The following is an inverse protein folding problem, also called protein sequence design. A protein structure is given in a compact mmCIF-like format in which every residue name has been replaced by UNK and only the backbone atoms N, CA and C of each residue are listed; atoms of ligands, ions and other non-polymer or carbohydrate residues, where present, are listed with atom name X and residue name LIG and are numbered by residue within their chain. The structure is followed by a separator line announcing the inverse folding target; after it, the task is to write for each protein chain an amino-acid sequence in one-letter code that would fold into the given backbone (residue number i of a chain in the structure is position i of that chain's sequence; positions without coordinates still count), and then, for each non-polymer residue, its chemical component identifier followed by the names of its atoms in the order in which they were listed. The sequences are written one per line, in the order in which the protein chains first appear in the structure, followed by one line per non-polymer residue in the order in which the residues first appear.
data_IF_849167628254
#
_entry.id   IF_849167628254
#
_cell.length_a   1.000
_cell.length_b   1.000
_cell.length_c   1.000
_cell.angle_alpha   90.00
_cell.angle_beta   90.00
_cell.angle_gamma   90.00
#
_symmetry.space_group_name_H-M   'P 1'
#
loop_
_entity.id
_entity.type
_entity.pdbx_description
1 polymer ?
#
# COMPACT_ATOMS: atom_id res chain seq x y z
N UNK A 1 -12.16 5.55 15.66
CA UNK A 1 -12.66 6.12 14.16
C UNK A 1 -10.90 5.97 13.75
N UNK A 2 -11.10 5.90 12.33
CA UNK A 2 -10.23 6.04 11.25
C UNK A 2 -9.74 7.07 11.24
N UNK A 3 -8.36 7.52 10.81
CA UNK A 3 -8.12 8.77 10.35
C UNK A 3 -8.79 9.59 9.30
N UNK A 4 -9.09 8.37 8.07
CA UNK A 4 -9.81 8.65 6.92
C UNK A 4 -11.26 9.84 7.50
N UNK A 5 -11.60 9.75 8.45
CA UNK A 5 -13.11 10.30 9.16
C UNK A 5 -12.49 12.04 9.15
N UNK A 6 -11.34 12.42 8.91
CA UNK A 6 -10.93 13.78 9.33
C UNK A 6 -10.79 14.32 7.87
N UNK A 7 -11.15 15.59 7.78
CA UNK A 7 -11.25 16.22 6.50
C UNK A 7 -9.93 17.10 7.01
N UNK A 8 -8.81 17.19 5.84
CA UNK A 8 -7.38 18.36 5.90
C UNK A 8 -8.11 19.19 5.06
N UNK A 9 -7.82 20.34 5.53
CA UNK A 9 -7.87 21.55 4.91
C UNK A 9 -6.71 22.60 4.87
N UNK A 10 -6.20 22.59 3.58
CA UNK A 10 -4.83 22.98 2.77
C UNK A 10 -4.71 24.06 3.22
N UNK A 11 -5.76 25.65 3.17
CA UNK A 11 -5.78 26.37 3.38
C UNK A 11 -5.34 27.60 5.14
N UNK A 12 -6.14 26.19 5.90
CA UNK A 12 -5.81 26.76 7.10
C UNK A 12 -4.41 25.63 7.50
N UNK A 13 -4.20 25.05 7.04
CA UNK A 13 -2.94 23.60 7.22
C UNK A 13 -3.22 23.11 8.89
N UNK A 14 -5.12 22.43 8.75
CA UNK A 14 -5.38 21.70 9.84
C UNK A 14 -5.80 20.81 9.33
N UNK A 15 -6.21 19.70 10.56
CA UNK A 15 -7.70 18.99 10.43
C UNK A 15 -8.37 19.22 10.71
N UNK A 16 -9.61 18.76 10.39
CA UNK A 16 -11.13 19.28 11.08
C UNK A 16 -11.45 17.38 11.37
N UNK A 17 -11.96 17.38 12.58
CA UNK A 17 -12.65 16.07 13.17
C UNK A 17 -14.11 16.05 12.70
N UNK A 18 -15.15 15.29 12.41
CA UNK A 18 -16.13 15.14 12.16
C UNK A 18 -17.58 15.62 13.20
N UNK A 19 -16.53 16.26 14.35
CA UNK A 19 -17.79 17.27 15.18
C UNK A 19 -17.16 18.69 14.88
N UNK A 20 -16.28 19.01 14.33
CA UNK A 20 -15.40 20.25 13.42
C UNK A 20 -14.55 21.06 13.80
N UNK A 21 -13.93 20.17 15.41
CA UNK A 21 -13.05 20.64 16.06
C UNK A 21 -11.52 20.60 15.20
N UNK A 22 -10.70 22.07 15.22
CA UNK A 22 -9.38 21.89 14.22
C UNK A 22 -8.25 21.15 15.16
N UNK A 23 -7.25 20.53 14.68
CA UNK A 23 -5.98 19.70 15.00
C UNK A 23 -5.20 20.48 14.28
N UNK A 24 -4.60 21.12 14.93
CA UNK A 24 -3.43 22.08 14.66
C UNK A 24 -2.26 21.12 14.87
N UNK A 25 -1.07 21.66 14.05
CA UNK A 25 0.81 21.30 14.41
C UNK A 25 1.24 22.64 15.29
N UNK A 26 0.58 23.42 15.44
CA UNK A 26 0.89 24.78 16.34
C UNK A 26 -0.40 25.93 16.52
N UNK A 27 -1.02 25.49 18.29
CA UNK A 27 -1.67 26.28 18.46
C UNK A 27 -1.48 27.91 18.46
N UNK A 28 -0.34 28.24 18.62
CA UNK A 28 0.30 29.56 19.14
C UNK A 28 1.23 30.27 17.74
N UNK A 29 1.63 31.32 17.63
CA UNK A 29 2.08 32.05 16.19
C UNK A 29 3.18 32.51 16.99
N UNK A 30 4.07 31.51 16.48
CA UNK A 30 5.69 31.32 16.62
C UNK A 30 5.91 32.80 15.56
N UNK A 31 7.23 33.86 16.33
CA UNK A 31 8.03 34.62 15.35
C UNK A 31 8.66 34.43 14.32
N UNK A 32 9.46 32.98 15.08
CA UNK A 32 10.19 31.81 13.70
C UNK A 32 9.14 30.92 13.49
N UNK A 33 8.88 30.49 11.93
CA UNK A 33 8.58 29.49 11.89
C UNK A 33 9.17 28.20 12.01
N UNK A 34 8.33 27.59 12.38
CA UNK A 34 9.10 25.64 12.72
C UNK A 34 8.80 25.12 11.95
N UNK A 35 9.47 24.61 11.16
CA UNK A 35 9.14 23.07 10.33
C UNK A 35 8.11 22.10 10.79
N UNK A 36 8.42 21.84 12.06
CA UNK A 36 7.61 20.59 13.05
C UNK A 36 7.76 19.57 12.33
N UNK A 37 8.37 18.87 10.76
CA UNK A 37 8.84 17.90 10.37
C UNK A 37 9.91 17.03 11.29
N UNK A 38 9.11 15.89 11.99
CA UNK A 38 10.10 14.84 12.96
C UNK A 38 10.95 14.15 12.06
N UNK A 39 12.32 13.36 12.48
CA UNK A 39 13.18 12.49 11.62
C UNK A 39 12.44 11.41 11.37
N UNK A 40 11.22 11.27 11.25
CA UNK A 40 10.10 10.73 10.47
C UNK A 40 9.55 11.36 9.33
N UNK A 41 9.94 12.35 8.64
CA UNK A 41 9.39 12.72 7.50
C UNK A 41 7.69 13.07 7.52
N UNK A 42 7.46 13.44 9.01
CA UNK A 42 6.07 13.79 9.04
C UNK A 42 5.56 15.11 10.20
N UNK A 43 4.67 15.64 9.69
CA UNK A 43 4.15 16.85 10.99
C UNK A 43 2.77 15.94 11.96
N UNK A 44 2.82 16.15 12.76
CA UNK A 44 1.80 15.76 13.90
C UNK A 44 0.89 16.97 14.19
N UNK A 45 -0.12 16.77 14.20
CA UNK A 45 -1.82 18.02 14.24
C UNK A 45 -2.03 16.99 15.40
N UNK A 46 -2.54 17.60 16.43
CA UNK A 46 -3.16 17.50 17.47
C UNK A 46 -4.65 18.12 18.01
N UNK A 47 -5.58 17.39 18.07
CA UNK A 47 -7.00 18.22 18.61
C UNK A 47 -6.53 18.91 20.15
N UNK A 48 -7.07 19.96 20.67
CA UNK A 48 -7.66 20.53 21.72
C UNK A 48 -7.76 19.35 23.03
N UNK A 49 -7.23 19.28 24.01
CA UNK A 49 -7.47 18.34 25.22
C UNK A 49 -9.01 18.58 25.36
N UNK A 50 -9.18 20.20 25.80
CA UNK A 50 -10.49 20.71 26.08
C UNK A 50 -11.51 20.26 25.10
N UNK A 51 -11.22 20.87 24.24
CA UNK A 51 -12.27 19.91 23.27
C UNK A 51 -12.34 18.50 22.50
N UNK A 52 -11.33 17.79 23.03
CA UNK A 52 -11.77 16.15 23.08
C UNK A 52 -12.51 15.63 24.67
N UNK A 53 -12.24 16.36 25.82
CA UNK A 53 -12.83 15.90 27.08
C UNK A 53 -14.17 16.08 27.05
N UNK A 54 -14.81 17.04 26.59
CA UNK A 54 -16.24 17.57 26.51
C UNK A 54 -16.79 16.73 25.10
N UNK A 55 -16.21 16.09 24.26
CA UNK A 55 -16.84 16.08 23.43
C UNK A 55 -17.57 14.35 23.59
N UNK A 56 -18.55 14.23 23.39
CA UNK A 56 -19.31 13.09 22.89
C UNK A 56 -18.89 12.05 21.98
N UNK A 57 -18.09 12.11 21.52
CA UNK A 57 -18.05 10.80 20.88
C UNK A 57 -16.82 10.82 20.89
N UNK A 58 -15.58 11.09 22.25
CA UNK A 58 -14.60 11.16 22.71
C UNK A 58 -13.84 9.65 22.88
N UNK A 59 -14.77 8.74 23.25
CA UNK A 59 -14.79 7.43 23.60
C UNK A 59 -14.58 6.38 22.31
N UNK A 60 -15.33 6.99 21.19
CA UNK A 60 -15.23 6.03 20.15
C UNK A 60 -13.60 6.65 19.24
N UNK A 61 -13.80 8.41 18.84
CA UNK A 61 -12.16 8.55 18.70
C UNK A 61 -10.73 8.31 19.07
N UNK A 62 -10.72 8.39 20.43
CA UNK A 62 -9.68 8.33 21.39
C UNK A 62 -9.91 7.94 22.52
N UNK A 63 -10.07 6.37 22.75
CA UNK A 63 -10.54 5.63 23.78
C UNK A 63 -9.19 5.84 24.58
N UNK A 64 -8.23 5.58 24.52
CA UNK A 64 -6.58 4.86 25.16
C UNK A 64 -5.87 6.67 25.23
N UNK A 65 -6.06 8.00 24.76
CA UNK A 65 -5.72 8.91 24.53
C UNK A 65 -6.15 10.00 24.91
N UNK A 66 -5.83 11.00 25.52
CA UNK A 66 -6.69 12.56 26.01
C UNK A 66 -7.20 13.31 24.53
N UNK A 67 -6.91 13.13 23.66
CA UNK A 67 -6.84 13.63 22.65
C UNK A 67 -6.42 12.71 21.22
N UNK A 68 -6.79 13.55 20.47
CA UNK A 68 -6.69 12.67 19.24
C UNK A 68 -5.57 12.94 18.11
N UNK A 69 -4.65 12.60 17.89
CA UNK A 69 -3.40 13.00 16.97
C UNK A 69 -3.43 11.98 15.68
N UNK A 70 -2.84 13.22 14.82
CA UNK A 70 -3.02 12.95 13.31
C UNK A 70 -1.07 12.87 12.63
N UNK A 71 -0.69 11.91 12.62
CA UNK A 71 0.53 11.78 11.53
C UNK A 71 0.30 12.36 9.85
N UNK A 72 0.80 13.35 9.81
CA UNK A 72 0.38 13.65 8.26
C UNK A 72 1.67 13.54 7.81
N UNK A 73 2.61 12.82 6.85
CA UNK A 73 3.59 12.87 5.76
C UNK A 73 3.60 14.58 4.88
N UNK A 74 4.94 14.45 5.20
CA UNK A 74 5.31 15.40 4.35
C UNK A 74 4.63 15.42 2.67
N UNK A 75 4.61 13.98 2.31
CA UNK A 75 4.54 13.54 0.95
C UNK A 75 2.91 13.33 0.42
N UNK A 76 1.81 13.59 1.71
CA UNK A 76 0.75 13.08 1.69
C UNK A 76 0.02 13.54 0.31
N UNK A 77 -0.12 14.34 0.11
CA UNK A 77 -0.34 14.76 -1.56
C UNK A 77 -0.25 14.30 -2.67
N UNK A 78 0.78 13.42 -2.47
CA UNK A 78 1.56 12.40 -3.60
C UNK A 78 0.91 10.87 -3.20
N UNK A 79 0.98 10.77 -2.01
CA UNK A 79 0.26 9.73 -1.34
C UNK A 79 -1.51 9.42 -1.46
N UNK A 80 -1.97 10.64 -1.24
CA UNK A 80 -3.21 10.57 -1.75
C UNK A 80 -3.69 10.61 -3.18
N UNK A 81 -2.68 11.37 -4.36
CA UNK A 81 -2.73 10.46 -5.62
C UNK A 81 -2.78 9.69 -6.12
N UNK A 82 -1.61 8.71 -5.32
CA UNK A 82 -1.61 7.85 -5.74
C UNK A 82 -2.67 6.73 -5.31
N UNK A 83 -3.35 6.74 -3.73
CA UNK A 83 -4.27 6.70 -3.39
C UNK A 83 -5.77 6.40 -4.14
N UNK A 84 -5.90 7.78 -4.75
CA UNK A 84 -6.76 7.97 -5.85
C UNK A 84 -7.05 7.00 -6.87
N UNK A 85 -5.56 7.57 -8.12
CA UNK A 85 -5.17 6.26 -8.81
C UNK A 85 -5.28 4.88 -9.14
N UNK A 86 -5.31 4.25 -7.62
CA UNK A 86 -5.27 3.08 -6.60
C UNK A 86 -6.83 2.62 -7.45
N UNK A 87 -7.72 3.26 -6.98
CA UNK A 87 -8.76 3.04 -6.82
C UNK A 87 -9.69 2.70 -8.37
N UNK A 88 -8.66 3.11 -9.17
CA UNK A 88 -9.39 2.94 -10.46
C UNK A 88 -9.40 2.03 -11.36
N UNK A 89 -10.50 1.59 -12.15
CA UNK A 89 -10.31 0.36 -13.01
C UNK A 89 -8.94 0.17 -14.02
N UNK A 90 -8.36 1.24 -14.47
CA UNK A 90 -7.38 1.69 -15.47
C UNK A 90 -6.14 0.77 -14.45
N UNK A 91 -6.47 1.46 -13.48
CA UNK A 91 -5.01 0.86 -12.49
C UNK A 91 -4.74 -0.61 -11.86
N UNK A 92 -6.11 -1.16 -11.47
CA UNK A 92 -6.32 -2.34 -11.46
C UNK A 92 -6.04 -3.37 -12.29
N UNK A 93 -5.67 -3.03 -13.66
CA UNK A 93 -5.59 -3.98 -14.71
C UNK A 93 -3.61 -4.37 -14.57
N UNK A 94 -3.35 -3.36 -14.73
CA UNK A 94 -1.65 -3.30 -14.53
C UNK A 94 -1.55 -4.13 -13.50
N UNK A 95 -2.06 -3.88 -12.18
CA UNK A 95 -1.73 -4.66 -11.20
C UNK A 95 -2.02 -6.19 -10.92
N UNK A 96 -2.87 -6.57 -11.87
CA UNK A 96 -3.52 -7.91 -12.20
C UNK A 96 -2.37 -8.52 -13.24
N UNK A 97 -1.74 -7.57 -13.95
CA UNK A 97 -0.84 -8.16 -14.83
C UNK A 97 0.37 -8.77 -13.88
N UNK A 98 1.23 -7.86 -13.65
CA UNK A 98 2.12 -7.69 -12.68
C UNK A 98 2.05 -9.13 -11.30
N UNK A 99 0.94 -9.50 -11.03
CA UNK A 99 0.40 -10.26 -10.19
C UNK A 99 0.97 -12.18 -11.21
N UNK A 100 0.51 -12.08 -12.51
CA UNK A 100 1.22 -13.09 -13.21
C UNK A 100 2.11 -13.46 -13.23
N UNK A 101 3.18 -12.23 -13.64
CA UNK A 101 4.39 -12.29 -13.47
C UNK A 101 5.23 -12.70 -12.21
N UNK A 102 4.42 -12.07 -11.01
CA UNK A 102 5.06 -12.37 -9.61
C UNK A 102 5.04 -13.83 -9.26
N UNK A 103 3.64 -14.44 -9.64
CA UNK A 103 3.61 -15.73 -9.44
C UNK A 103 4.35 -16.75 -10.13
N UNK A 104 4.87 -16.68 -11.26
CA UNK A 104 5.67 -17.20 -11.99
C UNK A 104 7.32 -17.03 -11.43
N UNK A 105 7.51 -15.72 -10.89
CA UNK A 105 8.79 -16.20 -10.20
C UNK A 105 8.89 -16.53 -8.98
N UNK A 106 7.45 -16.58 -8.27
CA UNK A 106 7.12 -17.49 -7.12
C UNK A 106 7.53 -18.87 -7.02
N UNK A 107 6.98 -19.44 -8.67
CA UNK A 107 7.32 -20.98 -8.65
C UNK A 107 8.58 -21.14 -9.02
N UNK A 108 9.27 -20.59 -10.32
CA UNK A 108 10.59 -20.54 -10.10
C UNK A 108 11.27 -20.66 -9.05
N UNK A 109 11.31 -19.83 -7.87
CA UNK A 109 11.90 -20.30 -6.78
C UNK A 109 11.15 -21.24 -5.95
N UNK A 110 10.25 -21.41 -5.55
CA UNK A 110 9.49 -22.74 -4.61
C UNK A 110 9.37 -24.00 -5.60
N UNK A 111 8.76 -24.14 -6.48
CA UNK A 111 9.09 -25.48 -7.34
C UNK A 111 10.24 -26.01 -7.90
N UNK A 112 10.67 -24.86 -8.76
CA UNK A 112 11.91 -25.37 -9.62
C UNK A 112 13.65 -25.38 -8.77
N UNK A 113 13.28 -24.80 -7.74
CA UNK A 113 14.52 -24.58 -6.60
C UNK A 113 15.54 -23.68 -7.16
N UNK A 114 14.91 -22.73 -7.91
CA UNK A 114 15.66 -21.58 -8.69
C UNK A 114 16.20 -20.50 -7.46
N UNK A 115 16.68 -20.53 -6.56
CA UNK A 115 16.87 -20.01 -5.65
C UNK A 115 18.35 -19.37 -5.50
N UNK A 116 19.23 -19.79 -6.41
CA UNK A 116 20.80 -19.36 -6.71
C UNK A 116 20.98 -19.87 -7.83
N UNK A 117 22.08 -18.95 -8.79
CA UNK A 117 22.51 -19.26 -9.95
C UNK A 117 23.81 -19.61 -9.79
N UNK A 118 24.29 -20.82 -10.53
CA UNK A 118 25.28 -21.39 -10.44
C UNK A 118 26.52 -20.63 -11.06
N UNK A 119 26.05 -20.29 -12.05
CA UNK A 119 27.15 -19.81 -13.64
C UNK A 119 27.59 -17.92 -13.11
N UNK A 120 28.60 -18.07 -13.33
CA UNK A 120 28.97 -16.74 -12.91
C UNK A 120 29.09 -15.32 -13.68
N UNK A 121 28.97 -14.33 -13.81
CA UNK A 121 28.75 -13.50 -14.69
C UNK A 121 27.16 -13.49 -15.34
N UNK A 122 27.01 -12.10 -16.02
CA UNK A 122 25.80 -11.85 -16.48
C UNK A 122 25.46 -13.12 -17.36
N UNK A 123 26.19 -13.05 -18.77
CA UNK A 123 26.40 -14.54 -19.65
C UNK A 123 25.43 -15.56 -18.84
N UNK A 124 26.67 -16.21 -17.72
CA UNK A 124 25.70 -17.45 -16.82
C UNK A 124 24.32 -17.04 -16.39
N UNK A 125 24.06 -16.17 -15.90
CA UNK A 125 23.21 -15.26 -15.28
C UNK A 125 21.85 -15.49 -16.00
N UNK A 126 21.94 -15.27 -17.54
CA UNK A 126 21.04 -14.55 -17.91
C UNK A 126 21.08 -16.42 -18.81
N UNK A 127 21.62 -17.51 -18.96
CA UNK A 127 21.58 -18.64 -19.54
C UNK A 127 20.36 -19.57 -18.50
N UNK A 128 20.81 -19.09 -17.94
CA UNK A 128 20.45 -20.22 -16.39
C UNK A 128 18.66 -19.63 -16.36
N UNK A 129 18.73 -18.38 -15.85
CA UNK A 129 17.49 -18.19 -16.35
C UNK A 129 16.33 -18.40 -17.69
N UNK A 130 16.87 -18.19 -19.03
CA UNK A 130 16.23 -18.40 -20.07
C UNK A 130 15.93 -19.96 -19.95
N UNK A 131 16.94 -20.82 -19.38
CA UNK A 131 16.73 -22.17 -19.62
C UNK A 131 15.08 -22.64 -18.30
N UNK A 132 15.72 -22.07 -17.00
CA UNK A 132 14.54 -22.10 -16.35
C UNK A 132 13.60 -21.42 -16.72
N UNK A 133 13.10 -20.24 -17.40
CA UNK A 133 11.84 -19.63 -18.13
C UNK A 133 11.12 -21.02 -19.03
N UNK A 134 12.15 -21.70 -19.82
CA UNK A 134 11.77 -22.38 -21.13
C UNK A 134 10.89 -23.54 -20.39
N UNK A 135 11.74 -24.44 -19.22
CA UNK A 135 11.38 -25.38 -18.22
C UNK A 135 10.16 -24.64 -17.45
N UNK A 136 10.04 -23.57 -17.29
CA UNK A 136 8.44 -23.15 -16.88
C UNK A 136 7.47 -23.34 -17.86
N UNK A 137 7.92 -22.60 -18.56
CA UNK A 137 6.91 -22.36 -20.12
C UNK A 137 6.36 -23.48 -20.80
N UNK A 138 6.93 -24.84 -20.65
CA UNK A 138 7.29 -25.67 -21.12
C UNK A 138 5.96 -26.62 -19.80
N UNK A 139 6.10 -26.41 -18.88
CA UNK A 139 5.05 -27.35 -17.70
C UNK A 139 3.72 -26.50 -17.78
N UNK A 140 3.84 -24.79 -17.91
CA UNK A 140 2.21 -24.35 -17.96
C UNK A 140 1.80 -24.83 -19.35
N UNK A 141 2.54 -25.07 -20.43
CA UNK A 141 1.49 -25.63 -21.59
C UNK A 141 1.01 -26.81 -21.42
N UNK A 142 1.80 -27.71 -21.18
CA UNK A 142 1.84 -29.11 -20.60
C UNK A 142 0.53 -29.24 -20.09
N UNK A 143 0.24 -28.54 -18.98
CA UNK A 143 -1.02 -28.27 -17.95
C UNK A 143 -1.88 -27.85 -18.39
N UNK A 144 -1.72 -26.95 -19.68
CA UNK A 144 -3.22 -26.12 -20.27
C UNK A 144 -3.98 -27.04 -21.11
N UNK A 145 -2.86 -28.28 -22.35
CA UNK A 145 -3.00 -29.17 -23.07
C UNK A 145 -3.71 -30.21 -22.27
N UNK A 146 -3.21 -30.79 -21.44
CA UNK A 146 -3.51 -31.95 -20.45
C UNK A 146 -5.13 -31.78 -19.59
N UNK A 147 -5.09 -30.70 -19.05
CA UNK A 147 -6.23 -30.07 -18.65
C UNK A 147 -7.56 -30.10 -19.22
N UNK A 148 -7.60 -29.48 -20.82
CA UNK A 148 -8.50 -29.44 -21.50
C UNK A 148 -8.86 -31.18 -22.12
N UNK A 149 -7.90 -32.00 -21.98
CA UNK A 149 -8.35 -33.48 -22.42
C UNK A 149 -9.44 -33.98 -20.99
N UNK A 150 -9.34 -34.10 -19.94
CA UNK A 150 -10.05 -33.91 -18.72
C UNK A 150 -11.40 -33.75 -18.86
N UNK A 151 -11.83 -32.09 -19.21
CA UNK A 151 -12.99 -32.09 -19.43
C UNK A 151 -13.78 -32.47 -20.92
N UNK A 152 -12.92 -32.93 -21.97
CA UNK A 152 -13.68 -33.81 -23.04
C UNK A 152 -14.42 -35.34 -22.53
N UNK A 153 -12.94 -35.56 -21.31
CA UNK A 153 -13.16 -37.16 -20.57
C UNK A 153 -14.23 -37.03 -19.71
N UNK A 154 -14.92 -36.38 -19.21
CA UNK A 154 -16.56 -36.26 -18.47
C UNK A 154 -17.64 -35.87 -19.10
N UNK A 155 -17.29 -35.30 -20.62
CA UNK A 155 -18.32 -34.62 -21.05
C UNK A 155 -19.39 -36.08 -21.99
N UNK A 156 -18.22 -37.00 -22.22
CA UNK A 156 -18.83 -38.26 -22.75
C UNK A 156 -19.03 -39.22 -21.73
N UNK A 157 -19.59 -39.01 -20.84
CA UNK A 157 -20.11 -40.07 -19.74
C UNK A 157 -21.52 -39.35 -19.33
#
# INVERSE_FOLDING_TARGET
MSSSEFHWDELANEYRCPTGHALRSDRRKFRNPRSRVTKADTIIYRASQLDCESCSMKDRCCPNTPLRKIARSIHEAAREETRRIAKTPEYKRPCRERKKVEMLFAHLKRILKLDRLRLRGPGGAHDEFLMAATAQNLRRMAKRFMSGCKQMNQAVA
#
